data_IF_842352349381
#
_entry.id   IF_842352349381
#
_cell.length_a   1.000
_cell.length_b   1.000
_cell.length_c   1.000
_cell.angle_alpha   90.00
_cell.angle_beta   90.00
_cell.angle_gamma   90.00
#
_symmetry.space_group_name_H-M   'P 1'
#
loop_
_entity.id
_entity.type
_entity.pdbx_description
1 polymer ?
#
# COMPACT_ATOMS: atom_id res chain seq x y z
N UNK A 1 -4.41 16.87 2.70
CA UNK A 1 -3.61 16.67 1.20
C UNK A 1 -1.94 17.25 1.42
N UNK A 2 -1.67 18.32 2.45
CA UNK A 2 -0.44 18.32 2.98
C UNK A 2 0.27 17.69 3.84
N UNK A 3 -0.10 17.01 4.47
CA UNK A 3 0.56 16.28 5.43
C UNK A 3 0.92 14.77 4.61
N UNK A 4 0.02 14.19 3.64
CA UNK A 4 0.74 12.91 2.82
C UNK A 4 2.19 13.15 1.87
N UNK A 5 2.49 14.47 1.78
CA UNK A 5 3.39 14.97 0.67
C UNK A 5 4.17 15.23 1.96
N UNK A 6 4.10 15.23 3.05
CA UNK A 6 5.51 15.47 4.15
C UNK A 6 5.88 14.19 4.23
N UNK A 7 5.19 13.22 4.23
CA UNK A 7 5.56 11.59 4.58
C UNK A 7 6.04 11.22 3.47
N UNK A 8 5.77 11.34 2.12
CA UNK A 8 6.25 10.87 1.47
C UNK A 8 7.54 11.21 0.49
N UNK A 9 8.20 12.67 0.92
CA UNK A 9 8.99 13.32 1.19
C UNK A 9 9.84 13.06 2.35
N UNK A 10 9.71 12.91 3.19
CA UNK A 10 10.55 11.86 4.30
C UNK A 10 10.81 10.56 4.28
N UNK A 11 9.66 9.81 3.75
CA UNK A 11 10.55 8.73 2.82
C UNK A 11 11.43 8.52 1.98
N UNK A 12 11.53 9.30 1.04
CA UNK A 12 12.02 9.82 0.03
C UNK A 12 13.49 10.33 0.26
N UNK A 13 13.91 11.23 1.50
CA UNK A 13 14.69 11.51 2.24
C UNK A 13 14.91 13.43 1.60
N UNK A 14 14.13 13.32 1.02
CA UNK A 14 13.57 14.86 0.96
C UNK A 14 13.51 15.65 2.04
N UNK A 15 13.15 15.39 3.53
CA UNK A 15 13.02 16.07 4.88
C UNK A 15 13.39 15.03 5.64
N UNK A 16 13.95 15.54 7.11
CA UNK A 16 14.10 14.90 7.78
C UNK A 16 13.10 13.64 8.36
N UNK A 17 13.45 13.01 9.27
CA UNK A 17 12.07 12.13 10.17
C UNK A 17 11.73 10.78 9.41
N UNK A 18 12.04 10.57 8.42
CA UNK A 18 11.53 9.03 7.31
C UNK A 18 11.86 7.81 8.11
N UNK A 19 11.05 6.95 7.91
CA UNK A 19 11.36 5.50 8.55
C UNK A 19 12.88 5.43 8.61
N UNK A 20 13.60 3.88 9.42
CA UNK A 20 14.71 3.74 8.83
C UNK A 20 14.46 2.18 7.34
N UNK A 21 13.83 1.57 7.32
CA UNK A 21 13.36 0.84 6.52
C UNK A 21 12.52 1.34 5.25
N UNK A 22 12.44 2.88 5.70
CA UNK A 22 11.93 3.53 4.04
C UNK A 22 13.38 4.22 3.38
N UNK A 23 14.47 3.57 3.80
CA UNK A 23 15.88 3.97 3.16
C UNK A 23 16.18 3.68 1.93
N UNK A 24 16.03 2.11 1.90
CA UNK A 24 15.70 1.43 0.69
C UNK A 24 14.60 1.03 0.03
N UNK A 25 15.04 1.09 -1.46
CA UNK A 25 13.33 1.08 -2.08
C UNK A 25 13.16 2.41 -3.13
N UNK A 26 14.19 3.44 -2.59
CA UNK A 26 13.82 4.58 -3.16
C UNK A 26 13.65 4.88 -4.59
N UNK A 27 12.77 5.59 -5.08
CA UNK A 27 12.11 6.55 -4.44
C UNK A 27 10.42 5.92 -4.13
N UNK A 28 10.23 6.19 -2.97
CA UNK A 28 8.78 5.57 -2.34
C UNK A 28 7.81 6.42 -3.45
N UNK A 29 6.67 5.66 -3.85
CA UNK A 29 5.09 6.04 -4.36
C UNK A 29 3.75 5.67 -3.72
N UNK A 30 2.84 6.94 -3.56
CA UNK A 30 1.94 6.31 -3.23
C UNK A 30 1.03 5.71 -4.00
N UNK A 31 0.48 4.71 -3.64
CA UNK A 31 -0.36 3.44 -4.49
C UNK A 31 -1.64 4.02 -4.53
N UNK A 32 -1.81 3.93 -2.90
CA UNK A 32 -3.60 3.84 -2.16
C UNK A 32 -3.72 5.31 -1.39
N UNK A 33 -4.44 5.96 -1.30
CA UNK A 33 -4.89 7.00 -0.50
C UNK A 33 -5.94 6.66 0.09
N UNK A 34 -6.95 5.93 1.24
CA UNK A 34 -7.85 6.14 1.84
C UNK A 34 -7.78 6.98 2.59
N UNK A 35 -9.19 7.68 2.28
CA UNK A 35 -9.46 8.85 3.53
C UNK A 35 -10.74 8.24 3.95
N UNK A 36 -11.36 9.74 4.72
CA UNK A 36 -13.04 9.62 5.64
C UNK A 36 -13.34 9.04 6.78
N UNK A 37 -11.98 8.61 7.31
CA UNK A 37 -11.97 7.92 8.87
C UNK A 37 -12.28 9.24 9.70
N UNK A 38 -13.23 8.87 10.63
CA UNK A 38 -13.81 9.47 11.78
C UNK A 38 -12.59 9.92 12.55
N UNK A 39 -11.69 9.50 12.78
CA UNK A 39 -10.37 10.09 13.82
C UNK A 39 -9.43 8.83 13.59
N UNK A 40 -8.22 9.20 14.29
CA UNK A 40 -6.92 8.56 13.97
C UNK A 40 -7.12 7.23 14.74
N UNK A 41 -8.13 6.51 15.88
CA UNK A 41 -8.11 5.36 15.89
C UNK A 41 -8.53 4.29 15.05
N UNK A 42 -9.96 5.15 14.43
CA UNK A 42 -10.23 4.38 13.14
C UNK A 42 -9.25 3.82 12.59
N UNK A 43 -8.85 4.90 11.46
CA UNK A 43 -7.55 4.85 10.77
C UNK A 43 -6.64 3.62 11.14
N UNK A 44 -6.06 3.62 12.33
CA UNK A 44 -4.96 2.84 13.01
C UNK A 44 -5.63 1.17 12.84
N UNK A 45 -7.17 1.04 13.20
CA UNK A 45 -7.40 -0.22 13.30
C UNK A 45 -7.91 -0.51 11.92
N UNK A 46 -8.07 0.11 10.78
CA UNK A 46 -8.29 -0.17 9.17
C UNK A 46 -7.07 -0.76 9.01
N UNK A 47 -5.92 -0.10 9.48
CA UNK A 47 -4.75 -0.06 8.80
C UNK A 47 -3.79 -1.66 9.32
N UNK A 48 -4.32 -1.71 10.63
CA UNK A 48 -3.92 -2.91 11.40
C UNK A 48 -4.63 -4.08 10.76
N UNK A 49 -5.88 -3.98 10.38
CA UNK A 49 -6.71 -5.07 10.19
C UNK A 49 -6.34 -5.34 8.58
N UNK A 50 -6.18 -4.50 7.68
CA UNK A 50 -5.54 -3.97 6.50
C UNK A 50 -3.98 -4.90 6.37
N UNK A 51 -3.36 -4.95 7.48
CA UNK A 51 -1.72 -5.15 6.85
C UNK A 51 -1.98 -6.71 7.60
N UNK A 52 -3.18 -7.43 8.41
CA UNK A 52 -3.12 -8.58 9.03
C UNK A 52 -4.15 -9.30 7.64
N UNK A 53 -4.57 -9.08 7.24
CA UNK A 53 -5.07 -10.09 6.01
C UNK A 53 -4.51 -9.84 4.52
N UNK A 54 -3.35 -9.22 4.71
CA UNK A 54 -2.53 -8.57 3.43
C UNK A 54 -1.20 -9.95 3.43
N UNK A 55 -1.37 -9.98 5.05
CA UNK A 55 -0.10 -11.26 5.60
C UNK A 55 -0.39 -12.63 5.15
N UNK A 56 -2.09 -12.80 5.66
CA UNK A 56 -2.69 -14.50 5.28
C UNK A 56 -2.94 -14.68 4.11
N UNK A 57 -2.65 -13.46 3.19
CA UNK A 57 -3.36 -13.81 2.10
C UNK A 57 -1.79 -14.85 1.25
N UNK A 58 -1.79 -15.60 0.46
CA UNK A 58 -0.83 -16.77 -0.21
C UNK A 58 -0.09 -15.31 -1.13
N UNK A 59 1.49 -15.32 -0.98
CA UNK A 59 1.68 -14.83 -1.84
C UNK A 59 2.27 -15.89 -2.89
N UNK A 60 1.89 -15.72 -4.00
CA UNK A 60 2.15 -16.68 -5.02
C UNK A 60 3.71 -16.35 -5.14
N UNK A 61 4.17 -17.49 -5.33
CA UNK A 61 5.26 -18.30 -5.36
C UNK A 61 5.38 -18.61 -7.06
N UNK A 62 6.23 -17.49 -7.53
CA UNK A 62 6.86 -18.03 -8.91
C UNK A 62 7.81 -19.01 -9.00
N UNK A 63 7.07 -20.24 -9.25
CA UNK A 63 8.29 -21.41 -10.09
C UNK A 63 8.99 -20.82 -10.78
N UNK A 64 10.48 -21.09 -10.70
CA UNK A 64 11.52 -20.73 -11.78
C UNK A 64 11.01 -21.56 -12.84
N UNK A 65 10.64 -21.03 -13.92
CA UNK A 65 10.94 -21.22 -15.63
C UNK A 65 10.91 -20.45 -16.61
N UNK A 66 12.28 -19.84 -17.22
CA UNK A 66 11.82 -19.17 -18.04
C UNK A 66 11.69 -17.75 -18.56
N UNK A 67 13.05 -17.21 -18.33
CA UNK A 67 13.44 -16.15 -18.90
C UNK A 67 12.26 -14.99 -19.77
N UNK A 68 12.45 -14.15 -18.88
CA UNK A 68 11.48 -13.03 -19.75
C UNK A 68 11.95 -11.78 -18.63
N UNK A 69 12.42 -10.66 -19.49
CA UNK A 69 12.98 -9.35 -18.79
C UNK A 69 12.59 -8.99 -17.39
N UNK A 70 13.35 -8.33 -16.63
CA UNK A 70 12.97 -7.86 -15.65
C UNK A 70 12.24 -6.42 -14.91
N UNK A 71 11.39 -6.14 -15.90
CA UNK A 71 10.85 -4.91 -15.65
C UNK A 71 9.20 -4.82 -14.95
N UNK A 72 9.38 -4.51 -13.82
CA UNK A 72 7.47 -4.23 -13.62
C UNK A 72 6.78 -4.90 -12.97
N UNK A 73 7.07 -6.37 -12.92
CA UNK A 73 6.05 -7.89 -12.99
C UNK A 73 6.10 -8.12 -11.24
N UNK A 74 7.10 -7.27 -10.73
CA UNK A 74 7.23 -7.51 -9.45
C UNK A 74 6.43 -6.04 -8.53
N UNK A 75 6.67 -5.47 -8.48
CA UNK A 75 5.69 -4.23 -8.32
C UNK A 75 3.94 -4.56 -8.73
N UNK A 76 3.93 -4.60 -9.80
CA UNK A 76 2.06 -4.95 -9.93
C UNK A 76 1.99 -6.13 -9.12
N UNK A 77 2.57 -7.12 -9.33
CA UNK A 77 2.06 -8.21 -8.66
C UNK A 77 1.67 -8.01 -7.07
N UNK A 78 2.49 -7.25 -6.45
CA UNK A 78 2.24 -6.48 -5.29
C UNK A 78 1.27 -5.61 -5.16
N UNK A 79 0.70 -4.88 -5.71
CA UNK A 79 -0.11 -3.85 -5.78
C UNK A 79 -1.43 -4.73 -6.25
N UNK A 80 -1.46 -5.92 -7.12
CA UNK A 80 -3.11 -6.64 -7.07
C UNK A 80 -2.68 -7.50 -5.68
N UNK A 81 -1.73 -8.07 -4.91
CA UNK A 81 -1.79 -8.84 -3.73
C UNK A 81 -2.60 -7.68 -2.82
N UNK A 82 -2.01 -6.50 -2.74
CA UNK A 82 -2.74 -5.11 -2.04
C UNK A 82 -4.07 -5.03 -2.20
N UNK A 83 -4.66 -4.79 -3.14
CA UNK A 83 -5.99 -4.64 -3.67
C UNK A 83 -6.55 -5.94 -2.92
N UNK A 84 -6.56 -7.13 -3.49
CA UNK A 84 -6.92 -8.08 -2.92
C UNK A 84 -7.35 -8.53 -1.46
N UNK A 85 -6.21 -8.18 -0.71
CA UNK A 85 -6.70 -7.93 0.58
C UNK A 85 -7.42 -6.62 1.19
N UNK A 86 -7.35 -5.45 0.73
CA UNK A 86 -8.48 -4.07 0.56
C UNK A 86 -9.94 -4.45 0.50
N UNK A 87 -9.87 -5.29 -0.65
CA UNK A 87 -11.19 -6.27 -0.81
C UNK A 87 -11.71 -7.30 -0.24
N UNK A 88 -11.06 -7.96 0.64
CA UNK A 88 -11.14 -8.71 1.84
C UNK A 88 -11.59 -8.06 3.11
N UNK A 89 -10.86 -6.77 3.21
CA UNK A 89 -11.35 -5.73 4.30
C UNK A 89 -12.33 -5.15 4.08
N UNK A 90 -13.01 -4.19 3.17
CA UNK A 90 -14.35 -4.19 2.91
C UNK A 90 -15.35 -4.98 2.99
N UNK A 91 -14.74 -6.13 2.81
CA UNK A 91 -15.87 -7.38 3.09
C UNK A 91 -16.74 -7.92 4.50
N UNK A 92 -15.56 -6.60 5.41
CA UNK A 92 -15.65 -7.44 6.87
C UNK A 92 -15.60 -5.96 7.86
N UNK A 93 -15.54 -5.44 7.19
CA UNK A 93 -15.98 -3.42 7.91
C UNK A 93 -16.52 -2.87 7.02
N UNK A 94 -17.69 -1.93 7.54
CA UNK A 94 -18.16 -1.26 7.10
C UNK A 94 -17.38 0.01 6.37
N UNK A 95 -17.48 0.29 5.41
CA UNK A 95 -16.63 1.35 4.46
C UNK A 95 -17.46 2.41 3.87
N UNK A 96 -18.30 2.65 3.26
CA UNK A 96 -19.22 3.30 3.01
C UNK A 96 -18.91 4.50 3.11
N UNK A 97 -17.83 4.97 4.26
CA UNK A 97 -17.62 6.45 4.46
C UNK A 97 -16.43 6.80 4.01
N UNK A 98 -15.67 5.53 3.51
CA UNK A 98 -14.23 5.59 3.50
C UNK A 98 -14.14 5.53 1.48
N UNK A 99 -13.41 7.01 1.17
CA UNK A 99 -12.87 7.41 -0.05
C UNK A 99 -11.59 6.58 -0.19
N UNK A 100 -11.62 5.68 -0.83
CA UNK A 100 -10.46 4.90 -1.57
C UNK A 100 -10.08 5.35 -2.97
N UNK A 101 -8.68 6.05 -2.91
CA UNK A 101 -8.21 6.22 -4.10
C UNK A 101 -7.05 5.72 -4.75
N UNK A 102 -7.30 4.63 -5.59
CA UNK A 102 -6.16 4.12 -5.96
C UNK A 102 -5.54 4.87 -7.29
N UNK A 103 -3.98 4.94 -6.98
CA UNK A 103 -3.32 6.19 -7.91
C UNK A 103 -2.73 4.56 -9.24
N UNK A 104 -3.52 5.61 -10.44
CA UNK A 104 -3.37 4.55 -11.83
C UNK A 104 -1.94 4.41 -12.38
N UNK A 105 -1.23 5.01 -11.86
CA UNK A 105 0.13 5.18 -12.71
C UNK A 105 0.87 3.80 -12.73
N UNK A 106 0.46 2.99 -12.37
CA UNK A 106 0.94 1.48 -12.36
C UNK A 106 -0.10 0.63 -13.25
N UNK A 107 -0.74 1.15 -14.11
CA UNK A 107 -1.53 0.20 -15.19
C UNK A 107 -1.03 0.42 -16.29
#
# INVERSE_FOLDING_TARGET
MRELLGVLKEHNGELKGGAKASRSGRPWICACLIRGFKGRSEACAFESKWKQNSRKLPRKRKSTTEEQEPEDNGSLALLQHRHAALDRVQSLIDCSDLNIDWRSNFF
#
